data_IF_115523339363
#
_entry.id   IF_115523339363
#
_cell.length_a   1.000
_cell.length_b   1.000
_cell.length_c   1.000
_cell.angle_alpha   90.00
_cell.angle_beta   90.00
_cell.angle_gamma   90.00
#
_symmetry.space_group_name_H-M   'P 1'
#
loop_
_entity.id
_entity.type
_entity.pdbx_description
1 polymer ?
#
# COMPACT_ATOMS: atom_id res chain seq x y z
N UNK A 1 -16.50 -2.90 -5.64
CA UNK A 1 -15.05 -3.09 -4.90
C UNK A 1 -15.31 -3.38 -3.09
N UNK A 2 -15.40 -4.63 -3.07
CA UNK A 2 -15.21 -4.78 -1.29
C UNK A 2 -13.80 -4.68 -0.71
N UNK A 3 -14.17 -4.26 0.86
CA UNK A 3 -12.76 -3.84 1.22
C UNK A 3 -11.72 -5.10 1.06
N UNK A 4 -11.91 -6.79 1.02
CA UNK A 4 -11.07 -8.00 0.69
C UNK A 4 -10.67 -7.44 -0.97
N UNK A 5 -11.49 -7.13 -2.06
CA UNK A 5 -10.97 -7.03 -3.23
C UNK A 5 -9.85 -6.06 -3.50
N UNK A 6 -10.08 -4.80 -2.37
CA UNK A 6 -8.84 -3.63 -2.14
C UNK A 6 -7.89 -4.27 -1.84
N UNK A 7 -7.80 -5.17 -0.62
CA UNK A 7 -6.55 -5.59 0.12
C UNK A 7 -5.71 -6.25 -0.96
N UNK A 8 -6.43 -7.21 -1.80
CA UNK A 8 -5.63 -8.47 -2.87
C UNK A 8 -5.26 -7.05 -3.72
N UNK A 9 -6.02 -6.54 -4.56
CA UNK A 9 -5.07 -5.57 -5.19
C UNK A 9 -4.09 -4.69 -4.65
N UNK A 10 -3.98 -4.56 -3.51
CA UNK A 10 -2.60 -3.54 -2.69
C UNK A 10 -1.47 -4.69 -2.92
N UNK A 11 -1.58 -6.40 -2.34
CA UNK A 11 -0.79 -6.83 -2.42
C UNK A 11 -0.28 -7.08 -3.85
N UNK A 12 -0.82 -7.46 -4.82
CA UNK A 12 -1.03 -7.93 -6.24
C UNK A 12 0.47 -6.70 -6.51
N UNK A 13 -0.09 -5.52 -6.26
CA UNK A 13 0.86 -4.53 -6.65
C UNK A 13 1.92 -4.56 -5.61
N UNK A 14 2.49 -4.76 -4.63
CA UNK A 14 3.23 -4.14 -3.53
C UNK A 14 4.93 -5.45 -4.47
N UNK A 15 4.92 -6.32 -5.21
CA UNK A 15 6.01 -6.51 -5.48
C UNK A 15 6.73 -5.61 -6.81
N UNK A 16 5.47 -4.55 -7.50
CA UNK A 16 5.63 -4.33 -8.54
C UNK A 16 5.98 -2.47 -8.09
N UNK A 17 5.51 -2.44 -6.86
CA UNK A 17 5.56 -1.04 -6.11
C UNK A 17 7.18 -0.70 -5.91
N UNK A 18 7.34 0.79 -6.42
CA UNK A 18 8.48 1.09 -6.59
C UNK A 18 8.55 2.66 -6.08
N UNK A 19 9.27 2.80 -4.82
CA UNK A 19 9.43 4.30 -4.20
C UNK A 19 9.82 5.47 -5.62
N UNK A 20 9.13 6.56 -5.14
CA UNK A 20 9.71 7.72 -5.95
C UNK A 20 10.30 8.59 -5.01
N UNK A 21 10.46 9.77 -5.64
CA UNK A 21 11.17 10.87 -5.09
C UNK A 21 9.92 12.25 -4.54
N UNK A 22 8.07 11.81 -4.71
CA UNK A 22 7.26 11.87 -4.05
C UNK A 22 6.92 11.00 -3.22
N UNK A 23 7.42 9.55 -3.31
CA UNK A 23 6.34 8.62 -2.21
C UNK A 23 7.83 7.46 -2.35
N UNK A 24 8.39 8.08 -1.61
CA UNK A 24 10.02 7.75 -0.56
C UNK A 24 10.01 6.12 -0.03
N UNK A 25 8.51 5.66 0.83
CA UNK A 25 7.92 4.47 1.45
C UNK A 25 6.93 4.33 1.05
N UNK A 26 6.80 3.28 1.32
CA UNK A 26 4.93 2.69 1.11
C UNK A 26 4.02 3.03 2.02
N UNK A 27 3.16 3.84 1.60
CA UNK A 27 1.86 4.35 3.09
C UNK A 27 0.75 4.59 2.55
N UNK A 28 0.18 5.43 3.33
CA UNK A 28 -1.02 6.14 2.35
C UNK A 28 -1.68 6.41 1.35
N UNK A 29 -0.80 6.86 0.92
CA UNK A 29 -0.52 7.74 -0.29
C UNK A 29 -0.61 6.67 -1.23
N UNK A 30 0.83 5.70 -1.43
CA UNK A 30 0.78 4.22 -2.19
C UNK A 30 -0.34 4.07 -2.20
N UNK A 31 -1.44 3.26 -1.29
CA UNK A 31 -2.22 2.48 -1.18
C UNK A 31 -3.39 3.17 -2.15
N UNK A 32 -3.31 4.46 -1.71
CA UNK A 32 -4.68 5.57 -2.36
C UNK A 32 -4.73 5.87 -4.02
N UNK A 33 -2.88 5.72 -4.40
CA UNK A 33 -2.23 5.47 -5.47
C UNK A 33 -3.20 4.50 -6.50
N UNK A 34 -3.01 3.05 -5.72
CA UNK A 34 -3.08 1.53 -6.29
C UNK A 34 -4.11 1.84 -6.34
N UNK A 35 -5.61 1.86 -5.00
CA UNK A 35 -6.73 1.92 -5.45
C UNK A 35 -7.61 2.49 -4.52
N UNK A 36 -8.29 2.87 -5.10
CA UNK A 36 -9.37 4.31 -5.11
C UNK A 36 -10.39 3.89 -3.93
N UNK A 37 -9.95 4.44 -2.82
CA UNK A 37 -10.46 4.49 -1.35
C UNK A 37 -10.06 5.35 -0.63
N UNK A 38 -11.32 5.57 0.83
CA UNK A 38 -11.43 6.67 1.53
C UNK A 38 -9.78 6.81 2.72
N UNK A 39 -9.69 7.89 3.16
CA UNK A 39 -8.64 7.47 4.26
C UNK A 39 -8.71 6.47 5.28
N UNK A 40 -10.47 6.18 5.69
CA UNK A 40 -10.35 4.87 6.91
C UNK A 40 -9.73 3.82 6.23
N UNK A 41 -10.20 3.56 4.87
CA UNK A 41 -9.87 2.37 4.22
C UNK A 41 -8.55 1.69 3.74
N UNK A 42 -7.63 3.18 3.82
CA UNK A 42 -6.89 3.23 3.30
C UNK A 42 -5.05 2.68 5.01
N UNK A 43 -6.33 3.18 5.58
CA UNK A 43 -5.33 3.01 6.88
C UNK A 43 -5.89 1.45 7.56
N UNK A 44 -6.88 0.78 7.41
CA UNK A 44 -7.22 -0.52 7.19
C UNK A 44 -6.50 -1.67 6.86
N UNK A 45 -6.75 -1.12 5.51
CA UNK A 45 -5.31 -1.89 4.41
C UNK A 45 -3.92 -1.61 4.98
N UNK A 46 -3.52 -0.51 5.27
CA UNK A 46 -2.15 -0.53 5.83
C UNK A 46 -1.86 -1.24 6.82
N UNK A 47 -2.59 -1.27 8.22
CA UNK A 47 -2.91 -2.33 9.51
C UNK A 47 -2.78 -3.50 9.36
N UNK A 48 -3.09 -3.85 8.24
CA UNK A 48 -3.71 -5.40 7.75
C UNK A 48 -2.19 -5.77 6.92
N UNK A 49 -1.61 -5.09 6.10
CA UNK A 49 -0.60 -5.39 5.78
C UNK A 49 0.66 -5.33 7.16
N UNK A 50 0.54 -4.44 8.01
CA UNK A 50 1.42 -4.44 9.01
C UNK A 50 1.29 -5.38 9.73
N UNK A 51 0.52 -5.87 9.88
CA UNK A 51 -0.01 -7.24 10.83
C UNK A 51 0.24 -8.17 10.34
N UNK A 52 0.62 -8.63 8.45
CA UNK A 52 0.71 -9.67 8.03
C UNK A 52 2.31 -9.53 7.48
N UNK A 53 3.21 -8.74 8.18
CA UNK A 53 4.93 -8.38 7.48
C UNK A 53 4.92 -7.91 6.09
N UNK A 54 3.70 -7.42 5.23
CA UNK A 54 4.07 -7.39 3.89
C UNK A 54 4.18 -5.83 3.24
N UNK A 55 4.77 -4.85 4.44
CA UNK A 55 5.23 -3.67 3.89
C UNK A 55 6.45 -3.83 3.41
N UNK A 56 6.01 -3.20 2.15
CA UNK A 56 7.78 -3.19 1.37
C UNK A 56 8.92 -2.23 2.40
N UNK A 57 9.53 -3.12 2.81
CA UNK A 57 10.66 -2.07 3.28
C UNK A 57 11.82 -1.54 2.38
N UNK A 58 11.67 -1.35 1.48
CA UNK A 58 12.15 -0.99 -0.04
C UNK A 58 12.07 0.70 0.48
N UNK A 59 12.89 1.91 0.33
CA UNK A 59 12.79 2.94 0.12
C UNK A 59 13.54 3.88 -1.06
N UNK A 60 13.13 4.71 -1.38
CA UNK A 60 13.46 5.40 -2.65
C UNK A 60 15.53 5.88 -2.49
N UNK A 61 16.28 5.55 -2.00
CA UNK A 61 17.12 5.89 -1.78
C UNK A 61 18.17 4.31 -1.37
N UNK A 62 17.49 2.96 -1.51
CA UNK A 62 17.97 2.20 -1.53
C UNK A 62 18.08 1.78 -3.02
#
# INVERSE_FOLDING_TARGET
MTEDEKYQTVIEALPKWQPSRTDRRFGLTSIKSIVKCTLKEALEIRDRLAYEDAIPTRTWND
#
